data_IF_427133456190
#
_entry.id   IF_427133456190
#
_cell.length_a   1.000
_cell.length_b   1.000
_cell.length_c   1.000
_cell.angle_alpha   90.00
_cell.angle_beta   90.00
_cell.angle_gamma   90.00
#
_symmetry.space_group_name_H-M   'P 1'
#
loop_
_entity.id
_entity.type
_entity.pdbx_description
1 polymer ?
#
# COMPACT_ATOMS: atom_id res chain seq x y z
N UNK A 1 -18.07 22.46 7.49
CA UNK A 1 -17.84 21.44 7.89
C UNK A 1 -18.12 20.46 7.11
N UNK A 2 -17.17 20.30 5.91
CA UNK A 2 -17.81 18.87 4.99
C UNK A 2 -17.30 17.54 6.25
N UNK A 3 -18.64 16.54 6.16
CA UNK A 3 -18.24 15.46 6.52
C UNK A 3 -17.46 14.13 5.72
N UNK A 4 -15.75 14.56 6.61
CA UNK A 4 -15.50 13.97 5.58
C UNK A 4 -15.87 12.42 5.51
N UNK A 5 -15.80 11.61 4.16
CA UNK A 5 -16.16 10.19 3.65
C UNK A 5 -15.73 8.63 4.30
N UNK A 6 -14.56 9.10 5.04
CA UNK A 6 -13.79 8.11 5.59
C UNK A 6 -13.00 8.51 6.63
N UNK A 7 -12.55 7.57 7.15
CA UNK A 7 -11.35 7.99 8.23
C UNK A 7 -10.13 7.09 8.08
N UNK A 8 -10.01 6.38 7.69
CA UNK A 8 -9.23 5.15 7.11
C UNK A 8 -8.99 5.25 5.81
N UNK A 9 -7.86 4.97 5.50
CA UNK A 9 -7.42 4.33 4.44
C UNK A 9 -6.51 2.85 4.69
N UNK A 10 -6.91 1.97 4.00
CA UNK A 10 -6.37 0.37 3.69
C UNK A 10 -5.32 0.34 2.55
N UNK A 11 -4.30 0.44 2.56
CA UNK A 11 -3.10 -0.05 1.07
C UNK A 11 -2.84 -1.22 1.87
N UNK A 12 -2.88 -1.87 0.37
CA UNK A 12 -1.65 -3.29 0.19
C UNK A 12 -0.39 -3.12 0.58
N UNK A 13 0.57 -2.13 0.31
CA UNK A 13 1.72 -2.17 0.05
C UNK A 13 2.29 -0.49 0.82
N UNK A 14 3.58 -0.49 1.19
CA UNK A 14 3.93 0.61 1.67
C UNK A 14 3.92 1.74 0.51
N UNK A 15 4.15 0.88 -0.04
CA UNK A 15 4.33 2.34 -1.31
C UNK A 15 3.01 2.88 -1.76
N UNK A 16 2.10 2.19 -1.77
CA UNK A 16 0.57 3.06 -1.89
C UNK A 16 0.07 3.37 -0.87
N UNK A 17 0.50 2.83 0.64
CA UNK A 17 0.16 3.81 1.97
C UNK A 17 1.16 5.50 1.69
N UNK A 18 1.99 5.29 1.29
CA UNK A 18 3.39 6.17 0.79
C UNK A 18 2.53 7.47 -0.30
N UNK A 19 1.79 6.91 -1.19
CA UNK A 19 1.12 7.29 -2.45
C UNK A 19 -0.31 8.35 -1.80
N UNK A 20 -0.83 7.35 -0.62
CA UNK A 20 -2.18 8.17 -0.66
C UNK A 20 -1.54 8.99 1.18
N UNK A 21 -0.76 9.35 1.66
CA UNK A 21 -0.06 10.31 2.56
C UNK A 21 -0.03 11.36 1.69
N UNK A 22 0.84 10.87 0.57
CA UNK A 22 1.03 12.46 -0.34
C UNK A 22 0.16 13.32 -0.62
N UNK A 23 -0.77 11.95 -1.57
CA UNK A 23 -2.06 12.82 -1.86
C UNK A 23 -3.02 13.43 -0.60
N UNK A 24 -2.98 12.46 0.12
CA UNK A 24 -3.95 13.26 1.47
C UNK A 24 -3.52 14.48 2.22
N UNK A 25 -1.76 14.94 2.37
CA UNK A 25 -1.00 16.11 2.56
C UNK A 25 -1.41 17.10 1.45
N UNK A 26 -1.21 16.71 0.09
CA UNK A 26 -1.29 18.02 -1.03
C UNK A 26 -3.15 18.44 -0.77
N UNK A 27 -3.84 17.55 -0.63
CA UNK A 27 -5.22 17.92 -0.33
C UNK A 27 -5.67 18.80 1.02
N UNK A 28 -4.47 18.85 1.75
CA UNK A 28 -4.87 19.62 3.26
C UNK A 28 -5.23 18.70 4.22
N UNK A 29 -5.29 17.53 4.12
CA UNK A 29 -5.61 16.63 5.37
C UNK A 29 -4.95 16.35 6.71
N UNK A 30 -4.93 16.74 7.39
CA UNK A 30 -4.38 16.05 8.95
C UNK A 30 -4.44 14.56 8.84
N UNK A 31 -2.80 14.11 8.47
CA UNK A 31 -2.85 12.64 8.42
C UNK A 31 -1.82 11.77 9.21
N UNK A 32 -2.49 10.30 9.72
CA UNK A 32 -1.40 10.08 10.14
C UNK A 32 -0.96 8.60 9.32
N UNK A 33 0.02 7.87 9.76
CA UNK A 33 0.40 6.64 9.25
C UNK A 33 0.65 5.65 11.08
N UNK A 34 -0.06 4.43 10.61
CA UNK A 34 -0.35 3.48 11.55
C UNK A 34 1.42 2.90 11.66
N UNK A 35 1.59 3.23 13.03
CA UNK A 35 3.13 2.99 13.29
C UNK A 35 4.16 4.46 13.41
N UNK A 36 3.43 4.98 13.00
CA UNK A 36 4.04 6.53 12.69
C UNK A 36 5.42 6.66 11.25
N UNK A 37 5.70 7.57 11.18
CA UNK A 37 6.67 7.59 9.46
C UNK A 37 8.47 7.60 10.17
N UNK A 38 8.74 7.23 11.57
CA UNK A 38 9.52 6.96 11.86
C UNK A 38 10.78 6.07 10.99
N UNK A 39 9.92 4.81 10.61
CA UNK A 39 10.78 3.67 10.21
C UNK A 39 10.85 4.45 8.47
N UNK A 40 10.25 5.19 8.30
CA UNK A 40 9.87 5.20 6.43
C UNK A 40 11.26 6.73 6.38
N UNK A 41 11.22 7.31 7.52
CA UNK A 41 12.09 8.63 7.92
C UNK A 41 13.30 7.29 7.51
N UNK A 42 14.04 6.95 8.54
CA UNK A 42 15.16 6.48 8.86
C UNK A 42 15.80 5.56 7.34
N UNK A 43 14.92 5.34 6.87
CA UNK A 43 15.00 4.22 5.32
C UNK A 43 15.31 4.91 4.19
N UNK A 44 14.29 6.26 4.03
CA UNK A 44 14.06 7.20 3.25
C UNK A 44 15.83 8.18 3.14
N UNK A 45 16.31 8.16 4.34
CA UNK A 45 17.62 8.87 4.85
C UNK A 45 18.57 8.06 4.04
N UNK A 46 18.56 6.67 4.53
CA UNK A 46 19.72 5.97 4.08
C UNK A 46 19.55 5.21 2.62
N UNK A 47 18.60 5.30 2.19
CA UNK A 47 18.34 5.74 0.36
C UNK A 47 19.14 6.41 0.17
N UNK A 48 18.82 8.32 1.06
CA UNK A 48 19.79 9.21 0.21
C UNK A 48 20.73 9.26 0.31
N UNK A 49 21.61 8.83 1.74
CA UNK A 49 22.92 8.53 1.53
C UNK A 49 23.64 7.75 0.47
N UNK A 50 22.90 6.58 0.20
CA UNK A 50 23.58 5.60 -0.88
C UNK A 50 23.18 6.23 -2.20
N UNK A 51 22.68 6.82 -2.25
CA UNK A 51 22.06 7.79 -3.69
C UNK A 51 23.27 8.41 -4.07
N UNK A 52 24.29 9.50 -2.84
CA UNK A 52 24.95 10.23 -2.89
C UNK A 52 26.22 9.64 -2.50
N UNK A 53 26.43 8.33 -2.74
CA UNK A 53 27.29 7.70 -2.96
C UNK A 53 28.00 7.42 -1.43
N UNK A 54 27.55 8.00 -0.24
CA UNK A 54 27.73 7.73 1.37
C UNK A 54 27.50 6.54 1.78
N UNK A 55 27.67 6.06 2.78
CA UNK A 55 27.66 4.96 3.95
C UNK A 55 26.46 5.52 4.53
N UNK A 56 25.73 4.19 4.99
CA UNK A 56 24.37 4.38 5.67
C UNK A 56 24.61 3.28 7.09
N UNK A 57 24.18 3.30 8.45
CA UNK A 57 24.11 2.67 9.30
C UNK A 57 22.84 1.91 9.28
N UNK A 58 21.98 1.78 8.43
CA UNK A 58 20.56 1.41 8.62
C UNK A 58 20.39 -0.22 8.69
N UNK A 59 20.60 -0.92 9.40
CA UNK A 59 20.42 -2.12 9.41
C UNK A 59 19.86 -3.19 8.21
N UNK A 60 18.87 -2.47 6.90
CA UNK A 60 18.74 -3.22 5.60
C UNK A 60 19.53 -3.24 5.13
N UNK A 61 20.09 -2.04 4.91
CA UNK A 61 21.16 -1.46 4.15
C UNK A 61 22.56 -1.18 4.17
N UNK A 62 23.14 -1.74 5.21
CA UNK A 62 24.50 -1.09 6.18
C UNK A 62 25.80 -2.13 4.85
N UNK A 63 24.88 -2.82 3.91
CA UNK A 63 25.91 -4.17 3.30
C UNK A 63 25.79 -3.47 1.78
N UNK A 64 25.34 -2.37 1.53
CA UNK A 64 25.36 -2.22 0.10
C UNK A 64 26.04 -1.15 -0.28
N UNK A 65 27.16 -0.77 -1.05
CA UNK A 65 27.89 -0.02 -0.87
C UNK A 65 27.50 1.59 -1.96
N UNK A 66 26.13 0.81 -2.53
CA UNK A 66 25.39 1.93 -3.19
C UNK A 66 23.81 1.77 -3.64
N UNK A 67 23.30 2.86 -4.11
CA UNK A 67 21.21 2.68 -4.14
C UNK A 67 21.40 1.93 -5.09
N UNK A 68 22.34 1.40 -6.68
CA UNK A 68 22.45 0.66 -7.41
C UNK A 68 22.92 -0.54 -6.96
N UNK A 69 23.66 -1.04 -5.80
CA UNK A 69 23.94 -2.34 -5.47
C UNK A 69 22.29 -2.81 -4.85
N UNK A 70 21.55 -1.61 -4.20
CA UNK A 70 20.27 -2.28 -3.62
C UNK A 70 19.29 -2.44 -4.73
N UNK A 71 19.35 -1.91 -5.76
CA UNK A 71 18.24 -2.02 -7.46
C UNK A 71 18.45 -3.46 -7.31
N UNK A 72 20.03 -3.40 -7.98
CA UNK A 72 20.52 -4.74 -8.48
C UNK A 72 20.08 -5.92 -7.58
N UNK A 73 20.16 -5.93 -6.11
CA UNK A 73 20.40 -6.66 -5.40
C UNK A 73 18.29 -7.62 -5.38
N UNK A 74 17.49 -6.64 -4.80
CA UNK A 74 16.44 -6.80 -4.75
C UNK A 74 15.43 -6.80 -5.96
N UNK A 75 16.24 -6.62 -7.80
CA UNK A 75 15.66 -7.26 -8.48
C UNK A 75 16.11 -8.91 -9.24
N UNK A 76 17.47 -9.29 -8.44
CA UNK A 76 18.14 -10.49 -9.06
C UNK A 76 18.30 -11.36 -8.09
N UNK A 77 18.00 -10.82 -6.68
CA UNK A 77 18.28 -12.05 -5.61
C UNK A 77 17.13 -12.46 -5.15
N UNK A 78 17.38 -13.72 -4.94
CA UNK A 78 15.88 -14.33 -4.55
C UNK A 78 15.60 -14.04 -3.03
N UNK A 79 16.44 -13.70 -2.13
CA UNK A 79 16.11 -13.41 -0.71
C UNK A 79 16.21 -11.21 -1.03
N UNK A 80 15.87 -10.93 -2.11
CA UNK A 80 16.05 -9.50 -2.23
C UNK A 80 14.88 -9.29 -2.55
N UNK A 81 13.87 -9.84 -2.31
CA UNK A 81 12.29 -9.33 -2.77
C UNK A 81 11.44 -8.31 -1.85
N UNK A 82 12.27 -8.53 -0.04
CA UNK A 82 11.50 -7.89 0.82
C UNK A 82 12.31 -6.55 0.90
N UNK A 83 12.95 -5.76 0.01
CA UNK A 83 13.56 -4.96 -0.20
C UNK A 83 12.86 -4.12 -1.84
N UNK A 84 12.33 -4.35 -2.09
CA UNK A 84 11.60 -4.06 -3.52
C UNK A 84 10.57 -3.44 -3.51
N UNK A 85 9.34 -3.60 -2.23
CA UNK A 85 8.80 -2.52 -1.66
C UNK A 85 9.45 -0.80 -1.40
N UNK A 86 10.83 -1.01 -1.18
CA UNK A 86 11.18 0.34 -0.68
C UNK A 86 11.77 1.02 -2.14
N UNK A 87 12.30 -0.19 -2.66
CA UNK A 87 13.05 0.81 -4.01
C UNK A 87 11.95 0.81 -4.82
N UNK A 88 10.67 0.47 -5.02
CA UNK A 88 9.83 0.95 -5.82
C UNK A 88 9.12 2.39 -4.84
N UNK A 89 8.80 2.23 -3.87
CA UNK A 89 8.77 3.64 -2.90
C UNK A 89 9.80 5.04 -3.45
N UNK A 90 11.00 4.90 -3.32
CA UNK A 90 11.81 5.58 -3.74
C UNK A 90 11.96 5.99 -5.56
N UNK A 91 11.72 4.67 -5.85
CA UNK A 91 11.63 4.86 -7.54
C UNK A 91 11.06 5.70 -7.86
N UNK A 92 9.56 5.56 -7.41
CA UNK A 92 8.10 6.73 -7.56
C UNK A 92 8.04 7.78 -6.81
N UNK A 93 8.40 8.11 -5.59
CA UNK A 93 8.34 9.48 -5.12
C UNK A 93 9.53 10.53 -5.13
N UNK A 94 10.79 9.28 -5.18
CA UNK A 94 11.88 10.00 -4.24
C UNK A 94 12.00 10.59 -2.64
N UNK A 95 13.40 10.27 -2.23
CA UNK A 95 13.58 10.55 -0.26
C UNK A 95 13.92 11.35 -0.06
N UNK A 96 13.53 12.32 -1.43
CA UNK A 96 12.98 14.11 -0.64
C UNK A 96 11.84 14.26 -0.22
N UNK A 97 10.55 14.12 -1.23
CA UNK A 97 8.96 13.67 -1.16
C UNK A 97 8.88 12.79 0.12
N UNK A 98 9.30 11.82 0.50
CA UNK A 98 9.21 10.58 1.31
C UNK A 98 9.02 11.56 2.56
N UNK A 99 10.70 12.33 3.00
CA UNK A 99 10.73 12.66 4.09
C UNK A 99 9.94 14.11 4.66
N UNK A 100 10.00 14.71 4.11
CA UNK A 100 8.71 16.05 3.33
C UNK A 100 7.33 15.82 4.04
N UNK A 101 6.91 14.58 3.34
CA UNK A 101 5.63 14.04 4.07
C UNK A 101 5.52 13.39 5.43
N UNK A 102 6.76 13.02 5.45
CA UNK A 102 6.62 11.66 6.68
C UNK A 102 7.04 13.10 8.08
N UNK A 103 7.42 13.79 7.74
CA UNK A 103 7.77 15.30 8.70
C UNK A 103 6.30 15.92 8.66
N UNK A 104 4.93 15.86 8.15
CA UNK A 104 3.83 16.28 8.55
C UNK A 104 2.95 15.60 9.15
N UNK A 105 3.37 14.29 8.76
CA UNK A 105 2.00 13.11 9.18
C UNK A 105 1.88 13.85 10.93
N UNK A 106 0.78 13.47 11.17
CA UNK A 106 0.07 14.06 12.72
C UNK A 106 0.00 12.66 13.53
N UNK A 107 -0.06 12.56 14.71
CA UNK A 107 -0.72 11.50 15.58
C UNK A 107 -1.78 10.89 15.26
N UNK A 108 -2.14 9.64 15.66
CA UNK A 108 -3.25 8.52 15.35
C UNK A 108 -4.39 9.62 16.15
N UNK A 109 -4.30 10.06 17.15
CA UNK A 109 -5.26 10.68 17.86
C UNK A 109 -5.79 12.28 17.29
N UNK A 110 -4.99 13.18 16.29
CA UNK A 110 -5.22 14.07 15.91
C UNK A 110 -5.02 14.21 14.38
N UNK A 111 -5.42 12.94 13.82
CA UNK A 111 -5.34 13.44 12.28
C UNK A 111 -6.98 13.02 11.93
N UNK A 112 -7.57 13.76 10.51
CA UNK A 112 -8.45 13.24 9.96
C UNK A 112 -9.00 12.55 9.51
N UNK A 113 -7.69 11.79 8.98
CA UNK A 113 -7.32 10.60 7.94
C UNK A 113 -6.27 9.60 8.36
N UNK A 114 -6.52 8.17 8.72
CA UNK A 114 -5.49 7.33 9.58
C UNK A 114 -4.81 6.53 8.11
N UNK A 115 -3.56 6.45 7.40
CA UNK A 115 -3.15 5.27 6.26
C UNK A 115 -2.63 4.20 7.52
N UNK A 116 -3.08 3.08 7.01
CA UNK A 116 -2.46 1.44 6.86
C UNK A 116 -2.42 0.49 6.03
N UNK A 117 -1.11 -0.35 6.70
CA UNK A 117 -1.08 -1.21 5.06
C UNK A 117 -2.48 -2.46 6.43
N UNK A 118 -2.82 -3.30 4.99
CA UNK A 118 -3.54 -4.21 5.53
C UNK A 118 -3.34 -5.11 6.80
N UNK A 119 -1.80 -5.22 6.98
CA UNK A 119 -1.26 -6.30 7.26
C UNK A 119 -1.66 -5.57 8.84
N UNK A 120 -1.08 -4.24 8.68
CA UNK A 120 -1.22 -3.60 10.38
C UNK A 120 -2.68 -3.22 10.89
N UNK A 121 -3.42 -3.73 10.26
CA UNK A 121 -5.09 -3.17 10.66
C UNK A 121 -5.97 -5.21 11.50
N UNK A 122 -4.78 -6.20 11.37
CA UNK A 122 -4.99 -7.03 12.54
C UNK A 122 -5.53 -6.25 13.80
N UNK A 123 -7.06 -6.55 14.49
CA UNK A 123 -7.55 -6.68 15.26
C UNK A 123 -7.90 -5.40 15.56
N UNK A 124 -7.48 -3.86 14.62
CA UNK A 124 -8.65 -3.32 14.83
C UNK A 124 -9.87 -3.34 13.88
N UNK A 125 -11.08 -2.50 14.46
CA UNK A 125 -12.38 -2.09 13.68
C UNK A 125 -12.30 -0.97 13.43
N UNK A 126 -12.81 -0.32 11.97
CA UNK A 126 -13.31 1.26 12.27
C UNK A 126 -14.78 1.46 11.25
N UNK A 127 -14.85 2.87 11.54
CA UNK A 127 -16.46 3.16 11.18
C UNK A 127 -16.28 2.99 9.64
N UNK A 128 -15.55 4.38 9.63
CA UNK A 128 -15.37 4.05 7.42
C UNK A 128 -14.01 4.34 6.86
N UNK A 129 -13.96 3.24 6.16
CA UNK A 129 -12.97 2.42 5.09
C UNK A 129 -12.64 2.91 4.31
N UNK A 130 -11.77 3.22 3.60
CA UNK A 130 -11.60 3.57 1.92
C UNK A 130 -10.45 2.23 1.76
N UNK A 131 -10.73 1.10 0.32
CA UNK A 131 -9.59 0.62 0.34
C UNK A 131 -8.31 1.29 -1.13
N UNK A 132 -7.93 1.39 -1.12
CA UNK A 132 -6.30 2.03 -1.89
C UNK A 132 -6.49 1.56 -3.30
N UNK A 133 -6.22 2.11 -4.12
CA UNK A 133 -6.11 1.45 -5.54
C UNK A 133 -4.80 0.02 -5.86
N UNK A 134 -3.65 0.16 -4.89
CA UNK A 134 -3.04 -0.90 -4.99
C UNK A 134 -2.94 -2.20 -4.99
N UNK A 135 -4.49 -2.35 -4.65
CA UNK A 135 -4.94 -4.42 -4.59
C UNK A 135 -4.82 -4.31 -6.14
N UNK A 136 -4.17 -5.29 -6.71
CA UNK A 136 -3.99 -5.62 -7.45
C UNK A 136 -5.26 -6.41 -8.69
N UNK A 137 -6.11 -6.36 -9.84
CA UNK A 137 -6.79 -6.82 -10.15
C UNK A 137 -5.85 -8.01 -10.80
N UNK A 138 -6.73 -9.19 -10.92
CA UNK A 138 -6.10 -10.67 -11.29
C UNK A 138 -5.91 -10.59 -12.88
N UNK A 139 -4.55 -11.04 -13.52
CA UNK A 139 -4.85 -10.14 -14.93
C UNK A 139 -5.17 -11.39 -15.80
N UNK A 140 -5.83 -11.30 -17.00
CA UNK A 140 -6.06 -11.83 -17.85
C UNK A 140 -5.42 -13.22 -18.13
N UNK A 141 -6.09 -14.44 -18.30
CA UNK A 141 -5.54 -14.86 -19.03
C UNK A 141 -5.72 -15.16 -20.27
N UNK A 142 -4.88 -15.68 -21.31
CA UNK A 142 -5.17 -15.39 -22.94
C UNK A 142 -6.27 -16.19 -23.24
N UNK A 143 -7.05 -16.77 -22.68
CA UNK A 143 -8.24 -17.43 -23.05
C UNK A 143 -9.13 -16.46 -23.02
N UNK A 144 -10.60 -16.44 -23.72
CA UNK A 144 -11.87 -16.12 -23.96
C UNK A 144 -12.94 -16.52 -23.42
N UNK A 145 -13.82 -16.06 -22.66
CA UNK A 145 -15.47 -16.77 -22.81
C UNK A 145 -16.14 -17.38 -23.86
N UNK A 146 -17.34 -17.92 -23.41
CA UNK A 146 -18.21 -18.14 -24.66
C UNK A 146 -19.14 -16.52 -25.26
N UNK A 147 -18.49 -15.84 -24.61
CA UNK A 147 -19.30 -14.37 -24.92
C UNK A 147 -17.64 -13.46 -25.69
N UNK A 148 -16.88 -14.13 -25.52
CA UNK A 148 -15.44 -13.54 -26.43
C UNK A 148 -14.50 -12.44 -24.95
N UNK A 149 -14.96 -12.75 -23.79
CA UNK A 149 -14.61 -11.42 -22.63
C UNK A 149 -12.74 -12.43 -22.10
N UNK A 150 -12.12 -11.66 -22.26
CA UNK A 150 -11.25 -12.28 -21.23
C UNK A 150 -11.35 -12.81 -19.97
N UNK A 151 -10.45 -14.36 -19.66
CA UNK A 151 -10.81 -14.71 -19.02
C UNK A 151 -9.56 -14.80 -17.92
N UNK A 152 -10.15 -13.97 -16.71
CA UNK A 152 -9.01 -13.92 -15.39
C UNK A 152 -8.77 -14.67 -14.96
N UNK A 153 -7.42 -14.57 -14.48
CA UNK A 153 -6.53 -15.76 -13.31
C UNK A 153 -7.26 -16.07 -12.25
N UNK A 154 -7.48 -16.77 -11.52
CA UNK A 154 -6.96 -17.12 -10.58
C UNK A 154 -6.82 -15.72 -9.12
N UNK A 155 -7.35 -15.26 -8.41
CA UNK A 155 -7.34 -14.84 -7.60
C UNK A 155 -5.77 -15.43 -6.30
N UNK A 156 -4.79 -14.78 -6.72
CA UNK A 156 -4.21 -14.97 -5.17
C UNK A 156 -4.37 -15.34 -3.54
N UNK A 157 -4.65 -16.99 -2.99
CA UNK A 157 -5.02 -16.48 -2.00
C UNK A 157 -4.32 -16.00 -0.90
N UNK A 158 -3.65 -15.19 -1.23
CA UNK A 158 -2.77 -14.10 0.41
C UNK A 158 -3.17 -12.91 -0.01
N UNK A 159 -4.06 -12.40 -1.00
CA UNK A 159 -4.45 -11.72 -2.08
C UNK A 159 -6.13 -10.87 -1.40
N UNK A 160 -6.12 -12.60 -1.33
CA UNK A 160 -7.70 -13.08 -1.13
C UNK A 160 -8.07 -12.85 0.19
N UNK A 161 -7.45 -13.06 1.20
CA UNK A 161 -7.01 -12.92 2.56
C UNK A 161 -7.35 -11.66 3.03
N UNK A 162 -5.77 -10.90 2.47
CA UNK A 162 -5.91 -9.67 2.75
C UNK A 162 -6.53 -8.18 2.48
N UNK A 163 -7.65 -8.71 0.69
CA UNK A 163 -9.06 -8.41 0.79
C UNK A 163 -10.02 -8.55 1.63
N UNK A 164 -10.25 -9.86 2.41
CA UNK A 164 -11.36 -10.21 3.23
C UNK A 164 -10.64 -9.45 4.56
N UNK A 165 -9.63 -9.50 4.63
CA UNK A 165 -9.30 -8.77 5.99
C UNK A 165 -9.64 -7.27 6.12
N UNK A 166 -9.48 -6.54 4.80
CA UNK A 166 -9.52 -4.99 4.44
C UNK A 166 -11.29 -4.90 4.80
N UNK A 167 -11.84 -5.66 4.17
CA UNK A 167 -13.55 -5.60 4.10
C UNK A 167 -13.80 -5.92 5.40
N UNK A 168 -13.64 -7.16 6.08
CA UNK A 168 -14.36 -7.38 7.30
C UNK A 168 -13.62 -6.45 8.85
N UNK A 169 -12.98 -5.73 8.79
CA UNK A 169 -12.32 -4.81 9.61
C UNK A 169 -13.28 -3.01 9.40
N UNK A 170 -14.31 -3.06 8.16
CA UNK A 170 -14.84 -2.25 7.75
C UNK A 170 -16.60 -2.53 8.56
N UNK A 171 -17.11 -1.37 9.52
CA UNK A 171 -18.07 -1.36 10.22
C UNK A 171 -19.50 -0.69 9.90
N UNK A 172 -19.30 -0.09 9.45
CA UNK A 172 -20.49 0.68 8.83
C UNK A 172 -20.68 1.75 7.18
N UNK A 173 -19.51 2.34 7.09
CA UNK A 173 -19.18 2.40 5.88
C UNK A 173 -17.70 2.18 4.98
N UNK A 174 -18.20 1.69 3.52
CA UNK A 174 -16.90 0.63 3.37
C UNK A 174 -17.20 1.23 1.82
N UNK A 175 -15.86 1.85 1.03
CA UNK A 175 -15.72 2.07 0.06
C UNK A 175 -14.55 1.25 -0.81
N UNK A 176 -14.76 0.72 -1.36
CA UNK A 176 -14.35 -0.70 -2.15
C UNK A 176 -12.78 -0.10 -3.18
N UNK A 177 -12.88 1.09 -3.44
CA UNK A 177 -11.95 1.44 -4.13
C UNK A 177 -11.15 0.56 -5.38
N UNK A 178 -10.00 0.30 -5.11
CA UNK A 178 -9.12 -0.46 -5.76
C UNK A 178 -9.67 -1.90 -5.68
N UNK A 179 -10.64 -2.55 -5.06
CA UNK A 179 -11.33 -3.79 -5.09
C UNK A 179 -12.76 -3.68 -5.83
N UNK A 180 -13.07 -2.54 -6.55
CA UNK A 180 -14.05 -2.31 -7.14
C UNK A 180 -14.73 -3.75 -8.25
N UNK A 181 -13.50 -3.92 -8.87
CA UNK A 181 -13.81 -4.91 -9.99
C UNK A 181 -14.14 -6.57 -9.51
N UNK A 182 -14.02 -7.04 -8.06
CA UNK A 182 -14.63 -8.18 -7.70
C UNK A 182 -16.03 -7.99 -8.10
N UNK A 183 -16.64 -7.17 -8.10
CA UNK A 183 -18.13 -7.16 -8.85
C UNK A 183 -18.37 -7.70 -10.41
N UNK A 184 -17.21 -7.79 -10.86
CA UNK A 184 -17.34 -8.25 -12.46
C UNK A 184 -16.18 -9.47 -12.71
N UNK A 185 -15.68 -9.72 -11.06
CA UNK A 185 -15.05 -10.83 -11.61
C UNK A 185 -16.40 -12.20 -11.20
N UNK A 186 -15.63 -13.62 -11.90
CA UNK A 186 -16.07 -14.68 -11.93
C UNK A 186 -16.64 -15.70 -10.70
N UNK A 187 -15.36 -15.28 -10.05
CA UNK A 187 -15.54 -16.03 -8.57
C UNK A 187 -15.84 -15.13 -7.75
N UNK A 188 -16.22 -13.55 -7.99
CA UNK A 188 -16.55 -12.90 -6.85
C UNK A 188 -18.53 -12.97 -7.21
N UNK A 189 -18.99 -13.05 -8.17
CA UNK A 189 -20.12 -13.39 -8.77
C UNK A 189 -20.62 -14.50 -8.22
N UNK A 190 -19.47 -15.87 -8.22
CA UNK A 190 -20.31 -16.93 -7.41
C UNK A 190 -20.77 -17.21 -6.22
N UNK A 191 -20.76 -16.25 -5.30
CA UNK A 191 -20.90 -15.21 -3.98
C UNK A 191 -22.51 -14.99 -4.14
N UNK A 192 -22.89 -14.64 -4.68
CA UNK A 192 -24.33 -14.34 -5.03
C UNK A 192 -25.17 -14.92 -5.45
N UNK A 193 -25.13 -16.21 -5.94
CA UNK A 193 -26.12 -17.08 -6.46
C UNK A 193 -26.25 -17.89 -5.46
N UNK A 194 -25.94 -17.84 -4.07
CA UNK A 194 -26.49 -18.62 -2.63
C UNK A 194 -27.28 -17.77 -2.19
N UNK A 195 -27.88 -16.58 -2.30
CA UNK A 195 -29.36 -16.12 -1.26
C UNK A 195 -30.35 -16.09 -1.88
#
# INVERSE_FOLDING_TARGET
MSLHPFGWVLCRTNAGAMTEVLHLLEAGYCTALVGGGGPLRALALAANDLKEGRRTDHPELVLFPSWGAVQDYAAHDPAGGDLQPLVDLVARHGTEAILTAVSQLHDEQGAQVTVSTAHKAKGREWTRVRIADDFPQPKDTDQRDANGNPVPTAIDDADARLAYVAITRARHNFDRGGLAWIDHHPDGARSRRSQ
#
